data_IF_732548328682
#
_entry.id   IF_732548328682
#
_cell.length_a   1.000
_cell.length_b   1.000
_cell.length_c   1.000
_cell.angle_alpha   90.00
_cell.angle_beta   90.00
_cell.angle_gamma   90.00
#
_symmetry.space_group_name_H-M   'P 1'
#
loop_
_entity.id
_entity.type
_entity.pdbx_description
1 polymer ?
#
# COMPACT_ATOMS: atom_id res chain seq x y z
N UNK A 1 11.67 -17.81 19.31
CA UNK A 1 13.03 -16.55 19.45
C UNK A 1 12.35 -15.86 17.98
N UNK A 2 12.02 -14.91 17.82
CA UNK A 2 11.29 -13.66 17.20
C UNK A 2 12.88 -12.96 16.83
N UNK A 3 14.37 -13.36 15.87
CA UNK A 3 15.03 -12.92 15.04
C UNK A 3 14.30 -11.49 14.98
N UNK A 4 14.92 -10.55 15.60
CA UNK A 4 14.89 -9.15 15.08
C UNK A 4 15.05 -8.69 14.09
N UNK A 5 15.03 -8.75 12.78
CA UNK A 5 15.77 -8.56 11.37
C UNK A 5 16.37 -6.85 11.55
N UNK A 6 17.89 -6.90 11.61
CA UNK A 6 18.22 -5.29 11.79
C UNK A 6 17.17 -4.10 11.05
N UNK A 7 17.04 -3.04 11.42
CA UNK A 7 16.10 -2.48 11.10
C UNK A 7 16.52 -1.42 9.51
N UNK A 8 17.82 -2.00 9.12
CA UNK A 8 18.26 -1.46 7.66
C UNK A 8 18.37 -2.12 6.41
N UNK A 9 17.68 -3.59 6.60
CA UNK A 9 17.80 -4.35 5.59
C UNK A 9 16.54 -4.18 4.63
N UNK A 10 17.13 -4.25 3.32
CA UNK A 10 15.71 -4.47 1.96
C UNK A 10 14.76 -5.27 2.19
N UNK A 11 13.69 -5.12 2.89
CA UNK A 11 12.52 -6.50 2.57
C UNK A 11 12.33 -6.96 1.19
N UNK A 12 11.98 -5.68 0.51
CA UNK A 12 11.68 -6.11 -1.33
C UNK A 12 12.82 -5.18 -1.55
N UNK A 13 13.30 -5.84 -2.97
CA UNK A 13 14.38 -5.52 -4.11
C UNK A 13 13.94 -5.55 -5.20
N UNK A 14 13.69 -4.50 -5.76
CA UNK A 14 13.34 -4.15 -7.27
C UNK A 14 14.65 -4.14 -8.28
N UNK A 15 15.11 -5.05 -9.10
CA UNK A 15 16.22 -5.01 -9.77
C UNK A 15 15.82 -5.13 -11.37
N UNK A 16 15.75 -3.95 -11.91
CA UNK A 16 15.57 -3.45 -13.45
C UNK A 16 14.83 -4.00 -13.94
N UNK A 17 13.26 -3.82 -13.09
CA UNK A 17 12.09 -4.83 -13.51
C UNK A 17 11.28 -3.85 -14.89
N UNK A 18 11.14 -4.70 -15.59
CA UNK A 18 10.37 -3.82 -16.67
C UNK A 18 9.14 -4.88 -17.21
N UNK A 19 8.13 -4.02 -17.59
CA UNK A 19 6.92 -4.91 -17.84
C UNK A 19 6.09 -3.96 -19.36
N UNK A 20 5.23 -5.27 -20.00
CA UNK A 20 5.43 -5.00 -20.83
C UNK A 20 3.62 -5.44 -21.28
N UNK A 21 3.22 -4.02 -22.48
CA UNK A 21 1.53 -5.05 -22.62
C UNK A 21 1.37 -5.10 -23.94
N UNK A 22 1.57 -6.10 -24.65
CA UNK A 22 1.92 -6.13 -26.18
C UNK A 22 3.32 -5.12 -26.73
N UNK A 23 2.88 -4.53 -27.33
CA UNK A 23 3.91 -3.51 -27.86
C UNK A 23 4.38 -2.20 -27.04
N UNK A 24 3.87 -2.04 -26.03
CA UNK A 24 4.19 -0.58 -25.06
C UNK A 24 4.57 -1.04 -23.12
N UNK A 25 5.53 -0.62 -23.46
CA UNK A 25 6.64 -0.80 -22.34
C UNK A 25 6.06 0.25 -21.25
N UNK A 26 5.04 -0.57 -20.15
CA UNK A 26 4.82 0.34 -19.48
C UNK A 26 5.60 0.66 -18.23
N UNK A 27 6.52 -0.34 -17.67
CA UNK A 27 7.28 0.18 -16.94
C UNK A 27 8.88 -0.58 -17.34
N UNK A 28 9.92 1.03 -17.05
CA UNK A 28 11.16 0.60 -17.59
C UNK A 28 12.20 0.84 -16.59
N UNK A 29 13.20 -0.69 -16.52
CA UNK A 29 13.70 -0.98 -15.67
C UNK A 29 14.13 -0.36 -14.15
N UNK A 30 12.98 -0.51 -13.61
CA UNK A 30 12.79 -0.03 -12.82
C UNK A 30 13.60 -0.42 -10.97
N UNK A 31 14.44 0.05 -10.67
CA UNK A 31 14.83 -0.13 -9.37
C UNK A 31 14.66 0.97 -7.79
N UNK A 32 14.43 0.06 -7.15
CA UNK A 32 13.39 0.35 -5.75
C UNK A 32 13.66 -0.76 -4.63
N UNK A 33 14.09 -0.01 -3.43
CA UNK A 33 14.11 -0.59 -2.49
C UNK A 33 13.23 -0.23 -0.92
N UNK A 34 12.72 -0.98 -0.70
CA UNK A 34 11.52 -1.10 0.94
C UNK A 34 12.39 -1.90 1.89
N UNK A 35 12.49 -1.07 2.94
CA UNK A 35 13.43 -1.06 3.80
C UNK A 35 12.42 -1.64 5.20
N UNK A 36 12.59 -2.74 5.74
CA UNK A 36 11.56 -2.99 6.51
C UNK A 36 10.69 -2.12 7.78
N UNK A 37 9.62 -2.01 7.81
CA UNK A 37 9.22 -1.02 9.32
C UNK A 37 9.18 0.00 8.61
N UNK A 38 8.96 0.42 7.44
CA UNK A 38 8.82 1.99 6.40
C UNK A 38 7.19 1.80 6.42
N UNK A 39 7.12 2.70 5.92
CA UNK A 39 5.76 3.18 5.47
C UNK A 39 5.83 4.56 3.66
N UNK A 40 6.21 3.09 3.48
CA UNK A 40 6.72 3.91 1.92
C UNK A 40 5.19 4.49 0.93
N UNK A 41 5.26 5.64 0.07
CA UNK A 41 4.46 6.23 -0.95
C UNK A 41 5.11 6.13 -1.94
N UNK A 42 4.19 5.62 -2.62
CA UNK A 42 4.54 5.84 -4.84
C UNK A 42 3.27 6.72 -5.13
N UNK A 43 3.85 7.76 -5.45
CA UNK A 43 3.21 8.80 -6.08
C UNK A 43 3.35 9.04 -8.11
N UNK A 44 2.76 9.68 -7.86
CA UNK A 44 2.88 9.85 -9.81
C UNK A 44 1.75 9.85 -10.70
N UNK A 45 1.76 10.48 -11.25
CA UNK A 45 0.71 11.24 -12.22
C UNK A 45 -0.04 9.89 -12.94
N UNK A 46 -1.54 10.12 -13.25
CA UNK A 46 -2.18 9.05 -14.07
C UNK A 46 -1.71 8.31 -15.24
N UNK A 47 -1.54 7.04 -15.49
CA UNK A 47 -0.73 6.62 -16.28
C UNK A 47 0.68 6.54 -16.31
N UNK A 48 1.31 6.60 -14.99
CA UNK A 48 3.00 6.89 -15.14
C UNK A 48 3.05 5.13 -14.76
N UNK A 49 2.18 4.02 -14.21
CA UNK A 49 2.44 2.90 -14.15
C UNK A 49 2.69 2.26 -12.57
N UNK A 50 2.03 3.05 -11.52
CA UNK A 50 1.71 3.36 -10.17
C UNK A 50 1.00 2.07 -10.24
N UNK A 51 0.27 1.25 -10.63
CA UNK A 51 -0.85 0.15 -10.23
C UNK A 51 -0.49 -0.94 -10.81
N UNK A 52 0.86 -1.24 -11.83
CA UNK A 52 1.24 -1.67 -12.74
C UNK A 52 2.60 -2.28 -11.76
N UNK A 53 3.09 -1.15 -11.23
CA UNK A 53 4.23 -1.78 -10.36
C UNK A 53 3.94 -2.68 -9.50
N UNK A 54 3.12 -2.12 -8.44
CA UNK A 54 2.73 -3.08 -7.65
C UNK A 54 1.90 -4.16 -7.73
N UNK A 55 1.01 -4.10 -9.04
CA UNK A 55 1.01 -5.29 -9.45
C UNK A 55 2.59 -6.76 -9.79
N UNK A 56 2.91 -6.33 -10.09
CA UNK A 56 4.24 -6.33 -10.24
C UNK A 56 5.06 -7.49 -9.14
N UNK A 57 5.31 -6.59 -8.00
CA UNK A 57 5.20 -6.64 -6.71
C UNK A 57 4.65 -7.89 -5.54
N UNK A 58 3.10 -7.33 -5.94
CA UNK A 58 2.16 -8.92 -5.24
C UNK A 58 1.99 -9.89 -6.51
N UNK A 59 2.38 -10.22 -7.38
CA UNK A 59 2.81 -11.41 -8.57
C UNK A 59 1.60 -11.48 -9.11
N UNK A 60 0.98 -10.66 -9.15
CA UNK A 60 -0.76 -11.06 -10.85
C UNK A 60 0.36 -10.63 -11.88
N UNK A 61 1.32 -9.36 -12.12
CA UNK A 61 1.85 -9.27 -13.45
C UNK A 61 3.03 -10.02 -13.06
N UNK A 62 3.99 -10.93 -14.10
CA UNK A 62 4.95 -11.24 -14.22
C UNK A 62 5.80 -10.02 -14.47
N UNK A 63 6.71 -9.69 -14.58
CA UNK A 63 7.99 -8.88 -15.25
C UNK A 63 8.25 -9.38 -16.78
N UNK A 64 8.19 -8.49 -17.29
CA UNK A 64 9.51 -8.65 -18.78
C UNK A 64 10.39 -9.17 -18.97
N UNK A 65 11.08 -8.50 -17.99
CA UNK A 65 12.81 -8.39 -17.63
C UNK A 65 13.02 -7.89 -15.87
N UNK A 66 14.18 -8.62 -15.66
CA UNK A 66 14.51 -7.77 -14.65
C UNK A 66 14.30 -9.02 -12.92
N UNK A 67 13.98 -8.48 -11.78
CA UNK A 67 13.63 -9.69 -10.79
C UNK A 67 13.26 -8.42 -9.45
N UNK A 68 12.18 -9.28 -8.97
CA UNK A 68 11.51 -8.82 -7.67
C UNK A 68 12.29 -9.85 -6.57
N UNK A 69 12.61 -9.20 -5.60
CA UNK A 69 13.34 -10.06 -4.40
C UNK A 69 12.75 -9.97 -3.15
N UNK A 70 11.81 -10.70 -2.70
CA UNK A 70 11.04 -10.63 -0.95
C UNK A 70 12.69 -11.43 -0.45
N UNK A 71 13.10 -10.83 0.90
CA UNK A 71 14.27 -11.03 1.70
C UNK A 71 15.16 -11.74 0.79
N UNK A 72 15.74 -11.29 -0.08
CA UNK A 72 16.84 -11.91 -0.49
C UNK A 72 16.01 -12.89 -1.90
N UNK A 73 15.18 -13.57 -1.94
CA UNK A 73 14.92 -14.84 -2.84
C UNK A 73 14.02 -13.59 -3.64
N UNK A 74 13.99 -14.07 -4.94
CA UNK A 74 12.77 -14.01 -6.38
C UNK A 74 11.69 -14.43 -6.03
N UNK A 75 10.85 -13.53 -5.60
CA UNK A 75 9.25 -13.77 -5.03
C UNK A 75 8.62 -15.41 -6.28
N UNK A 76 9.23 -15.01 -7.50
CA UNK A 76 8.83 -16.11 -8.64
C UNK A 76 9.28 -17.53 -8.54
N UNK A 77 10.64 -17.50 -7.22
CA UNK A 77 10.94 -18.64 -6.90
C UNK A 77 9.79 -19.39 -5.72
N UNK A 78 9.54 -18.59 -5.20
CA UNK A 78 9.12 -18.52 -3.83
C UNK A 78 7.05 -19.80 -4.28
N UNK A 79 6.89 -20.53 -3.40
CA UNK A 79 5.49 -20.97 -3.37
C UNK A 79 4.71 -20.02 -3.18
N UNK A 80 3.55 -20.25 -4.00
CA UNK A 80 2.31 -19.11 -3.77
C UNK A 80 2.04 -19.42 -2.67
N UNK A 81 1.45 -19.83 -1.81
CA UNK A 81 0.92 -19.52 -0.30
C UNK A 81 1.93 -18.98 0.50
N UNK A 82 3.49 -19.19 0.54
CA UNK A 82 4.39 -18.89 1.09
C UNK A 82 4.82 -17.73 0.95
N UNK A 83 4.75 -16.80 -0.07
CA UNK A 83 4.60 -15.22 -0.98
C UNK A 83 3.20 -14.70 0.14
N UNK A 84 2.52 -15.76 -0.53
CA UNK A 84 0.89 -15.21 0.22
C UNK A 84 0.65 -14.63 1.61
N UNK A 85 1.62 -15.70 2.42
CA UNK A 85 1.64 -15.63 3.91
C UNK A 85 2.54 -14.38 4.45
N UNK A 86 3.45 -13.83 3.35
CA UNK A 86 3.69 -12.62 3.61
C UNK A 86 3.61 -10.69 3.38
N UNK A 87 2.89 -11.72 2.23
CA UNK A 87 2.75 -10.10 1.59
C UNK A 87 0.61 -10.15 1.22
N UNK A 88 0.19 -8.83 1.92
CA UNK A 88 -1.20 -8.77 1.66
C UNK A 88 -1.12 -7.49 1.27
N UNK A 89 -2.39 -7.28 0.47
CA UNK A 89 -2.64 -6.35 -0.85
C UNK A 89 -4.14 -5.99 -0.21
N UNK A 90 -4.35 -4.53 -0.56
CA UNK A 90 -5.74 -4.26 -0.03
C UNK A 90 -5.55 -3.27 -1.67
N UNK A 91 -6.86 -3.98 -2.41
CA UNK A 91 -6.78 -3.37 -3.98
C UNK A 91 -8.01 -2.08 -3.84
N UNK A 92 -7.77 -1.09 -4.75
CA UNK A 92 -8.99 0.01 -4.95
C UNK A 92 -10.47 -0.28 -4.98
N UNK A 93 -10.48 -1.73 -5.66
CA UNK A 93 -11.63 -1.92 -6.48
C UNK A 93 -11.84 -3.69 -5.48
N UNK A 94 -13.24 -3.82 -4.56
CA UNK A 94 -13.53 -5.01 -4.35
C UNK A 94 -14.28 -5.96 -5.48
N UNK A 95 -14.57 -7.12 -6.23
CA UNK A 95 -15.58 -7.71 -6.68
C UNK A 95 -16.78 -7.56 -6.32
N UNK A 96 -17.80 -6.92 -6.25
CA UNK A 96 -19.11 -6.84 -5.51
C UNK A 96 -19.92 -8.09 -5.85
N UNK A 97 -19.48 -9.30 -5.54
CA UNK A 97 -20.48 -10.36 -6.41
C UNK A 97 -20.91 -11.60 -5.73
N UNK A 98 -20.47 -10.88 -4.35
CA UNK A 98 -20.28 -12.63 -3.25
C UNK A 98 -21.26 -11.52 -2.19
N UNK A 99 -22.62 -11.85 -1.31
CA UNK A 99 -23.45 -12.21 -0.05
C UNK A 99 -22.85 -12.81 0.78
N UNK A 100 -21.09 -11.93 1.33
CA UNK A 100 -20.82 -12.03 2.17
C UNK A 100 -20.25 -11.30 3.63
N UNK A 101 -20.64 -11.54 4.89
CA UNK A 101 -20.48 -11.16 5.88
C UNK A 101 -19.23 -10.47 5.83
N UNK A 102 -19.44 -9.01 6.89
CA UNK A 102 -18.23 -8.35 7.08
C UNK A 102 -17.13 -9.72 7.80
N UNK A 103 -17.71 -10.63 8.50
CA UNK A 103 -16.78 -11.67 8.97
C UNK A 103 -16.15 -12.58 8.02
N UNK A 104 -17.21 -12.87 7.38
CA UNK A 104 -16.38 -13.73 5.60
C UNK A 104 -15.64 -13.08 4.79
N UNK A 105 -15.68 -12.25 4.88
CA UNK A 105 -14.68 -11.21 3.86
C UNK A 105 -13.30 -11.03 4.86
N UNK A 106 -13.48 -10.55 6.48
CA UNK A 106 -11.84 -10.65 6.70
C UNK A 106 -11.17 -12.25 6.93
N UNK A 107 -12.33 -13.08 7.42
CA UNK A 107 -12.00 -14.68 6.92
C UNK A 107 -11.35 -15.22 5.91
N UNK A 108 -11.71 -14.54 4.97
CA UNK A 108 -10.99 -14.71 3.90
C UNK A 108 -9.11 -14.66 4.18
N UNK A 109 -8.45 -13.49 4.84
CA UNK A 109 -7.42 -12.91 5.12
C UNK A 109 -6.28 -14.65 5.63
N UNK A 110 -7.19 -15.02 5.82
CA UNK A 110 -6.83 -16.94 6.55
C UNK A 110 -6.25 -17.52 5.45
N UNK A 111 -7.30 -17.42 4.12
CA UNK A 111 -6.85 -18.18 2.98
C UNK A 111 -5.41 -18.61 3.06
N UNK A 112 -4.30 -17.99 3.01
CA UNK A 112 -3.16 -18.56 2.29
C UNK A 112 -2.57 -18.88 3.82
N UNK A 113 -3.07 -19.37 4.94
CA UNK A 113 -2.45 -20.40 6.05
C UNK A 113 -3.36 -21.18 6.41
N UNK A 114 -4.42 -21.37 5.39
CA UNK A 114 -5.20 -22.92 5.68
C UNK A 114 -4.84 -23.95 4.48
N UNK A 115 -5.41 -25.12 4.46
CA UNK A 115 -5.71 -25.96 3.31
C UNK A 115 -7.15 -25.69 3.06
N UNK A 116 -7.27 -26.30 1.61
CA UNK A 116 -8.66 -25.94 0.64
C UNK A 116 -9.52 -26.34 1.56
N UNK A 117 -9.34 -27.80 2.41
CA UNK A 117 -10.64 -28.02 3.00
C UNK A 117 -10.73 -28.31 4.86
N UNK A 118 -9.91 -26.86 5.20
CA UNK A 118 -9.82 -26.76 6.61
C UNK A 118 -10.55 -25.79 7.02
N UNK A 119 -11.69 -26.20 8.08
CA UNK A 119 -12.69 -24.95 8.59
C UNK A 119 -12.23 -24.29 9.58
N UNK A 120 -12.72 -22.89 10.11
CA UNK A 120 -12.37 -21.46 10.51
C UNK A 120 -12.31 -22.37 12.20
N UNK A 121 -11.03 -22.87 12.51
CA UNK A 121 -11.26 -23.07 13.96
C UNK A 121 -11.36 -21.66 15.36
N UNK A 122 -11.56 -22.23 16.53
CA UNK A 122 -12.13 -21.20 17.61
C UNK A 122 -10.89 -19.82 17.73
N UNK A 123 -9.73 -20.19 17.03
CA UNK A 123 -8.63 -19.72 17.69
C UNK A 123 -8.39 -19.14 16.33
N UNK A 124 -9.11 -19.05 15.11
CA UNK A 124 -9.06 -18.12 14.13
C UNK A 124 -10.60 -17.41 14.58
N UNK A 125 -11.36 -17.49 14.60
CA UNK A 125 -12.53 -16.77 15.08
C UNK A 125 -11.68 -15.86 16.07
N UNK A 126 -11.16 -16.03 17.06
CA UNK A 126 -10.75 -14.83 17.97
C UNK A 126 -9.92 -14.09 17.17
N UNK A 127 -8.79 -14.49 16.23
CA UNK A 127 -8.01 -13.65 15.53
C UNK A 127 -8.69 -12.55 14.44
N UNK A 128 -9.73 -13.28 13.91
CA UNK A 128 -10.90 -12.51 13.33
C UNK A 128 -12.16 -11.40 13.85
N UNK A 129 -12.03 -11.70 15.44
CA UNK A 129 -12.84 -10.72 15.98
C UNK A 129 -11.98 -9.78 16.71
N UNK A 130 -10.57 -9.95 16.92
CA UNK A 130 -9.35 -9.06 17.45
C UNK A 130 -9.74 -8.12 16.04
N UNK A 131 -9.44 -8.45 14.58
CA UNK A 131 -9.13 -7.63 13.76
C UNK A 131 -10.54 -6.57 13.83
N UNK A 132 -11.80 -7.23 13.75
CA UNK A 132 -12.81 -6.72 13.40
C UNK A 132 -12.83 -5.71 14.54
N UNK A 133 -12.42 -5.69 15.82
CA UNK A 133 -11.78 -4.83 17.14
C UNK A 133 -11.50 -3.72 16.53
N UNK A 134 -10.09 -4.23 16.10
CA UNK A 134 -9.02 -2.92 16.08
C UNK A 134 -9.55 -2.00 14.64
N UNK A 135 -10.50 -2.40 13.90
CA UNK A 135 -10.98 -1.08 13.05
C UNK A 135 -12.30 -0.87 13.14
N UNK A 136 -13.02 -0.99 14.03
CA UNK A 136 -13.93 -0.53 14.95
C UNK A 136 -14.99 -0.86 13.77
N UNK A 137 -15.31 -2.24 13.80
CA UNK A 137 -16.33 -2.36 12.37
C UNK A 137 -17.40 -4.09 13.69
N UNK A 138 -17.06 -3.72 15.24
CA UNK A 138 -17.51 -4.74 15.70
C UNK A 138 -19.38 -5.11 15.79
N UNK A 139 -20.18 -3.76 15.90
CA UNK A 139 -21.23 -3.75 15.38
C UNK A 139 -21.86 -4.47 14.26
N UNK A 140 -20.92 -4.25 13.02
CA UNK A 140 -21.06 -4.61 11.20
C UNK A 140 -20.76 -6.08 10.97
N UNK A 141 -20.41 -6.95 12.54
CA UNK A 141 -19.86 -8.25 12.10
C UNK A 141 -20.53 -9.23 10.98
N UNK A 142 -21.62 -9.02 11.62
CA UNK A 142 -22.63 -10.06 10.83
C UNK A 142 -23.65 -9.45 9.17
N UNK A 143 -23.03 -8.11 9.34
CA UNK A 143 -23.95 -7.26 8.25
C UNK A 143 -22.79 -7.84 6.88
N UNK A 144 -24.08 -7.28 6.13
CA UNK A 144 -23.50 -7.82 4.57
C UNK A 144 -22.46 -6.71 3.83
N UNK A 145 -21.41 -7.22 4.01
CA UNK A 145 -19.82 -6.20 3.21
C UNK A 145 -20.59 -5.18 2.11
N UNK A 146 -21.55 -5.83 1.48
CA UNK A 146 -21.80 -4.98 0.15
C UNK A 146 -22.92 -3.19 1.14
N UNK A 147 -23.59 -3.84 2.39
CA UNK A 147 -24.32 -2.62 2.69
C UNK A 147 -23.19 -1.47 3.68
N UNK A 148 -22.28 -2.06 3.56
CA UNK A 148 -21.28 -0.53 4.66
C UNK A 148 -20.55 0.63 3.49
N UNK A 149 -20.63 1.58 4.10
CA UNK A 149 -19.90 3.00 3.87
C UNK A 149 -18.89 2.45 3.24
N UNK A 150 -17.90 3.63 2.20
CA UNK A 150 -16.65 3.07 1.11
C UNK A 150 -15.86 3.03 2.48
N UNK A 151 -15.69 4.26 3.72
CA UNK A 151 -14.84 4.00 4.72
C UNK A 151 -14.79 2.52 5.25
N UNK A 152 -15.93 1.95 5.94
CA UNK A 152 -16.03 0.80 7.02
C UNK A 152 -15.80 -0.30 5.46
N UNK A 153 -15.87 -0.38 4.21
CA UNK A 153 -15.52 -1.52 3.39
C UNK A 153 -13.49 -1.46 3.24
N UNK A 154 -12.85 -0.28 3.42
CA UNK A 154 -11.36 -0.06 3.36
C UNK A 154 -11.26 -0.48 4.78
N UNK A 155 -11.87 -0.11 6.17
CA UNK A 155 -11.34 -0.97 7.08
C UNK A 155 -11.95 -2.37 7.53
N UNK A 156 -12.30 -2.77 6.78
CA UNK A 156 -12.86 -4.59 6.71
C UNK A 156 -11.73 -4.78 5.80
N UNK A 157 -11.41 -4.19 4.62
CA UNK A 157 -10.23 -4.86 3.95
C UNK A 157 -8.79 -4.96 4.26
N UNK A 158 -8.54 -3.89 5.43
CA UNK A 158 -7.31 -3.55 6.22
C UNK A 158 -7.53 -4.94 7.34
N UNK A 159 -8.75 -4.75 7.80
CA UNK A 159 -9.28 -6.03 8.95
C UNK A 159 -8.71 -7.35 7.99
N UNK A 160 -9.08 -7.25 7.45
CA UNK A 160 -8.48 -8.66 6.29
C UNK A 160 -7.30 -9.56 6.07
N UNK A 161 -6.17 -7.95 6.13
CA UNK A 161 -4.80 -7.62 5.85
C UNK A 161 -4.43 -8.26 7.30
N UNK A 162 -4.89 -7.57 8.06
CA UNK A 162 -4.57 -7.67 9.68
C UNK A 162 -4.73 -9.05 9.73
N UNK A 163 -5.59 -9.64 9.84
CA UNK A 163 -5.73 -11.21 10.13
C UNK A 163 -4.87 -12.18 9.38
N UNK A 164 -4.75 -12.02 8.29
CA UNK A 164 -2.91 -12.40 7.54
C UNK A 164 -1.58 -12.16 8.23
N UNK A 165 -1.48 -11.27 8.85
CA UNK A 165 -0.40 -11.38 9.65
C UNK A 165 1.29 -10.72 8.62
N UNK A 166 0.54 -10.02 7.87
CA UNK A 166 1.92 -10.00 6.67
C UNK A 166 3.11 -9.36 7.15
N UNK A 167 4.15 -9.41 6.65
CA UNK A 167 5.22 -9.15 7.07
C UNK A 167 5.43 -7.42 5.53
N UNK A 168 4.83 -7.39 4.04
CA UNK A 168 4.61 -6.46 4.22
C UNK A 168 3.16 -6.04 3.48
N UNK A 169 2.87 -4.68 3.46
CA UNK A 169 0.96 -4.55 3.17
C UNK A 169 1.44 -3.45 1.94
N UNK A 170 0.81 -4.21 0.64
CA UNK A 170 0.69 -3.56 -0.39
C UNK A 170 -0.75 -2.74 -0.46
N UNK A 171 -1.13 -1.37 -0.93
CA UNK A 171 -2.09 -0.53 -1.17
C UNK A 171 -2.17 0.26 -2.56
N UNK A 172 -3.13 0.01 -2.82
CA UNK A 172 -3.29 0.21 -4.15
C UNK A 172 -4.54 1.53 -4.20
N UNK A 173 -4.05 2.72 -4.24
CA UNK A 173 -5.23 3.56 -3.80
C UNK A 173 -6.11 3.78 -2.60
N UNK A 174 -5.78 3.54 -1.28
CA UNK A 174 -6.82 3.17 -0.59
C UNK A 174 -7.27 3.73 -0.54
N UNK A 175 -7.24 5.54 -0.35
CA UNK A 175 -8.15 6.40 -0.04
C UNK A 175 -8.89 6.90 -0.95
N UNK A 176 -9.05 6.20 -1.95
CA UNK A 176 -9.90 6.92 -3.36
C UNK A 176 -11.42 6.76 -2.58
N UNK A 177 -12.07 7.76 -3.37
CA UNK A 177 -13.39 7.69 -3.06
C UNK A 177 -13.64 7.76 -1.67
N UNK A 178 -12.96 8.62 -0.72
CA UNK A 178 -13.24 8.85 0.38
C UNK A 178 -13.58 10.01 0.86
N UNK A 179 -14.00 10.57 1.80
CA UNK A 179 -14.33 11.89 2.32
C UNK A 179 -12.78 11.18 3.45
N UNK A 180 -12.36 13.33 3.62
CA UNK A 180 -10.95 13.20 4.21
C UNK A 180 -11.02 12.72 5.43
N UNK A 181 -11.99 12.71 6.37
CA UNK A 181 -11.76 12.05 7.50
C UNK A 181 -11.24 10.52 7.42
N UNK A 182 -12.14 9.81 6.53
CA UNK A 182 -11.97 8.40 6.52
C UNK A 182 -10.60 8.21 5.87
N UNK A 183 -10.31 8.95 4.96
CA UNK A 183 -8.63 8.61 4.00
C UNK A 183 -7.43 8.86 5.34
N UNK A 184 -7.73 9.96 6.48
CA UNK A 184 -6.61 9.81 7.28
C UNK A 184 -6.76 8.80 8.53
N UNK A 185 -8.56 8.46 8.67
CA UNK A 185 -8.09 7.23 9.73
C UNK A 185 -7.58 6.19 9.04
N UNK A 186 -7.74 5.62 7.68
CA UNK A 186 -7.71 4.47 6.89
C UNK A 186 -6.05 4.46 6.79
N UNK A 187 -5.26 5.89 6.29
CA UNK A 187 -3.94 5.75 6.74
C UNK A 187 -3.09 5.86 8.15
N UNK A 188 -3.73 6.35 8.66
CA UNK A 188 -3.63 5.88 10.68
C UNK A 188 -3.31 4.39 10.92
N UNK A 189 -4.68 3.56 10.54
CA UNK A 189 -4.82 2.37 11.12
C UNK A 189 -3.82 1.74 10.13
N UNK A 190 -3.39 1.78 9.29
CA UNK A 190 -2.60 1.01 8.39
C UNK A 190 -0.75 1.46 8.75
N UNK A 191 -0.35 2.51 9.32
CA UNK A 191 0.41 2.88 10.05
C UNK A 191 0.67 2.09 11.31
N UNK A 192 -0.06 1.88 12.17
CA UNK A 192 -0.75 1.72 13.60
C UNK A 192 -0.06 0.17 13.66
N UNK A 193 -0.40 -0.36 12.30
CA UNK A 193 -0.05 -2.13 12.44
C UNK A 193 1.71 -2.28 12.57
N UNK A 194 2.16 -1.17 12.35
CA UNK A 194 3.73 -1.51 12.93
C UNK A 194 4.24 -2.56 11.10
N UNK A 195 4.12 -2.75 10.70
CA UNK A 195 4.63 -3.39 9.59
C UNK A 195 5.05 -2.82 8.61
N UNK A 196 5.62 -3.15 7.61
CA UNK A 196 6.04 -2.67 6.50
C UNK A 196 4.93 -2.49 5.31
N UNK A 197 4.93 -1.13 5.07
CA UNK A 197 3.58 -0.62 3.61
C UNK A 197 4.58 -0.16 2.79
N UNK A 198 3.74 -0.41 1.57
CA UNK A 198 3.98 0.08 0.20
C UNK A 198 2.28 0.47 -0.66
N UNK A 199 1.98 1.69 -0.30
CA UNK A 199 0.45 2.30 -1.28
C UNK A 199 1.26 3.68 -1.64
N UNK A 200 0.27 3.22 -3.08
CA UNK A 200 0.05 4.31 -4.24
C UNK A 200 -0.90 5.54 -3.45
N UNK A 201 -0.68 7.03 -3.59
CA UNK A 201 -1.42 8.20 -3.44
C UNK A 201 -1.50 9.11 -4.65
N UNK A 202 -2.58 9.58 -4.42
CA UNK A 202 -3.32 10.68 -5.63
C UNK A 202 -2.94 11.76 -4.61
N UNK A 203 -3.52 11.86 -3.00
CA UNK A 203 -3.15 12.98 -2.61
C UNK A 203 -1.81 13.32 -2.31
N UNK A 204 -0.73 14.19 -2.39
CA UNK A 204 0.41 14.36 -2.04
C UNK A 204 0.53 15.21 -0.69
N UNK A 205 -0.34 15.94 -0.15
CA UNK A 205 -0.23 16.44 1.26
C UNK A 205 -0.15 15.18 1.98
N UNK A 206 -1.37 14.14 2.22
CA UNK A 206 -1.78 12.95 2.80
C UNK A 206 -0.48 12.29 2.59
N UNK A 207 -0.02 11.96 1.23
CA UNK A 207 1.54 11.08 1.64
C UNK A 207 2.80 12.17 2.04
N UNK A 208 2.61 13.42 2.13
CA UNK A 208 3.55 13.71 2.75
C UNK A 208 3.36 13.63 4.65
N UNK A 209 2.38 13.76 4.98
CA UNK A 209 1.83 13.57 6.18
C UNK A 209 2.20 12.23 6.93
N UNK A 210 1.92 11.01 6.01
CA UNK A 210 2.04 9.49 6.16
C UNK A 210 3.21 8.68 6.17
N UNK A 211 3.66 9.35 4.98
CA UNK A 211 5.30 8.15 4.46
C UNK A 211 6.58 8.69 5.14
N UNK A 212 7.37 7.65 5.41
CA UNK A 212 8.65 7.79 5.88
C UNK A 212 9.53 8.15 4.81
N UNK A 213 9.28 7.72 3.78
CA UNK A 213 9.85 7.47 1.93
C UNK A 213 8.70 7.77 1.20
N UNK A 214 9.30 8.40 0.24
CA UNK A 214 8.21 9.03 -1.63
C UNK A 214 9.20 7.88 -1.99
N UNK A 215 8.76 7.51 -3.00
CA UNK A 215 9.20 7.23 -4.60
C UNK A 215 8.32 7.74 -5.58
N UNK A 216 9.05 8.42 -6.52
CA UNK A 216 8.03 8.93 -7.40
C UNK A 216 8.47 7.96 -9.02
N UNK A 217 7.14 8.35 -9.70
CA UNK A 217 7.10 7.23 -10.83
C UNK A 217 6.49 8.46 -11.80
N UNK A 218 7.37 7.86 -13.15
CA UNK A 218 6.55 9.31 -14.00
C UNK A 218 7.07 8.51 -15.80
N UNK A 219 6.33 8.34 -16.11
CA UNK A 219 6.23 7.40 -17.59
C UNK A 219 7.09 6.21 -17.40
N UNK A 220 6.52 5.15 -16.62
CA UNK A 220 7.69 3.72 -16.92
C UNK A 220 8.47 3.87 -15.62
N UNK A 221 8.93 4.85 -15.23
CA UNK A 221 10.66 5.05 -15.03
C UNK A 221 10.68 5.83 -13.36
N UNK A 222 11.38 5.25 -12.00
CA UNK A 222 11.35 5.85 -11.03
C UNK A 222 12.36 7.23 -11.65
N UNK A 223 12.07 8.35 -10.99
CA UNK A 223 12.36 9.78 -11.01
C UNK A 223 12.76 10.52 -9.64
N UNK A 224 12.37 10.02 -8.91
CA UNK A 224 12.72 10.37 -7.39
C UNK A 224 12.73 9.57 -6.04
N UNK A 225 13.25 9.45 -5.12
CA UNK A 225 13.18 8.53 -3.69
C UNK A 225 13.99 9.34 -3.09
N UNK A 226 13.07 9.09 -1.53
CA UNK A 226 13.95 9.95 -0.41
C UNK A 226 12.75 10.03 0.71
N UNK A 227 12.75 11.04 1.44
CA UNK A 227 11.77 11.79 2.49
C UNK A 227 10.63 12.66 2.09
N UNK A 228 9.71 12.66 2.26
CA UNK A 228 8.73 13.70 1.88
C UNK A 228 9.33 15.08 1.22
N UNK A 229 10.49 15.55 2.53
CA UNK A 229 11.06 16.73 2.55
C UNK A 229 12.14 16.75 1.33
N UNK A 230 12.90 15.75 1.00
CA UNK A 230 13.86 15.29 -0.22
C UNK A 230 12.77 16.00 -1.54
N UNK A 231 11.74 14.69 -1.45
CA UNK A 231 11.63 14.76 -2.92
C UNK A 231 10.11 15.47 -3.07
N UNK A 232 9.09 15.90 -2.66
CA UNK A 232 8.59 17.07 -2.47
C UNK A 232 9.04 18.64 -2.63
N UNK A 233 9.56 19.03 -3.92
CA UNK A 233 9.80 20.16 -4.23
C UNK A 233 8.95 20.94 -4.95
N UNK A 234 9.30 22.46 -5.52
CA UNK A 234 8.56 22.91 -6.67
C UNK A 234 8.70 22.26 -7.72
N UNK A 235 10.19 22.13 -7.94
CA UNK A 235 10.74 22.02 -9.30
C UNK A 235 10.21 20.42 -9.58
N UNK A 236 10.12 19.35 -8.79
CA UNK A 236 9.76 18.31 -8.66
C UNK A 236 8.14 18.24 -9.00
N UNK A 237 7.17 19.42 -8.44
CA UNK A 237 5.91 19.32 -9.18
C UNK A 237 5.78 19.87 -10.12
N UNK A 238 6.19 20.75 -10.84
CA UNK A 238 6.52 21.10 -12.15
C UNK A 238 6.95 19.93 -12.93
N UNK A 239 7.95 19.62 -12.97
CA UNK A 239 8.51 18.77 -13.88
C UNK A 239 7.35 17.51 -13.66
N UNK A 240 7.32 16.94 -12.86
CA UNK A 240 6.18 15.86 -12.63
C UNK A 240 4.75 15.52 -13.02
N UNK A 241 4.07 16.90 -12.30
CA UNK A 241 2.90 16.72 -12.22
C UNK A 241 2.38 18.10 -13.36
N UNK A 242 3.34 18.67 -13.74
CA UNK A 242 2.59 19.77 -14.59
C UNK A 242 2.14 20.99 -13.64
N UNK A 243 2.21 20.95 -12.40
CA UNK A 243 1.42 22.04 -11.84
C UNK A 243 2.39 23.12 -11.07
N UNK A 244 2.25 24.28 -11.10
CA UNK A 244 2.73 25.21 -10.40
C UNK A 244 2.07 25.30 -8.61
N UNK A 245 3.42 25.04 -7.54
CA UNK A 245 2.79 25.09 -6.46
C UNK A 245 4.07 25.68 -5.35
N UNK A 246 3.71 25.90 -4.52
CA UNK A 246 4.08 26.37 -3.16
C UNK A 246 4.83 25.19 -2.37
N UNK A 247 5.90 24.54 -1.64
CA UNK A 247 5.72 24.15 -1.16
C UNK A 247 6.37 24.97 0.69
N UNK A 248 5.50 24.57 1.67
CA UNK A 248 5.98 25.03 2.44
C UNK A 248 6.16 24.16 3.95
N UNK A 249 6.26 24.35 5.09
CA UNK A 249 6.60 23.69 6.65
C UNK A 249 5.06 23.52 7.07
N UNK A 250 4.59 22.63 6.91
CA UNK A 250 2.94 22.11 7.80
C UNK A 250 3.02 22.91 9.30
N UNK A 251 2.34 23.45 9.60
CA UNK A 251 2.24 23.47 11.08
C UNK A 251 2.34 22.84 12.22
N UNK A 252 1.84 21.76 11.91
CA UNK A 252 2.69 20.59 12.96
C UNK A 252 3.51 20.00 12.79
N UNK A 253 4.26 19.42 12.85
CA UNK A 253 5.77 18.47 13.09
C UNK A 253 5.53 17.05 13.25
N UNK A 254 6.24 16.31 12.64
CA UNK A 254 6.25 14.69 12.40
C UNK A 254 6.24 14.11 13.98
N UNK A 255 5.97 12.98 14.35
CA UNK A 255 6.16 12.71 15.53
C UNK A 255 8.28 11.91 15.72
N UNK A 256 8.51 11.80 14.50
CA UNK A 256 9.52 12.27 14.59
C UNK A 256 10.41 13.61 14.91
N UNK A 257 10.11 14.87 15.39
CA UNK A 257 10.22 15.98 15.07
C UNK A 257 10.15 17.16 13.90
N UNK A 258 10.35 16.23 12.87
CA UNK A 258 10.65 16.40 11.52
C UNK A 258 9.45 17.50 11.22
N UNK A 259 9.86 18.47 10.25
CA UNK A 259 8.99 19.59 9.41
C UNK A 259 8.20 18.91 8.43
N UNK A 260 7.03 18.74 8.75
CA UNK A 260 6.30 17.87 7.28
C UNK A 260 5.93 19.01 6.20
N UNK A 261 6.26 18.60 4.81
CA UNK A 261 6.24 19.48 3.72
C UNK A 261 4.75 19.24 3.07
N UNK A 262 4.01 20.99 2.98
CA UNK A 262 2.93 20.99 2.76
C UNK A 262 2.59 21.79 1.39
N UNK A 263 1.87 20.83 0.92
CA UNK A 263 2.06 21.60 -0.75
C UNK A 263 0.19 22.78 -1.03
N UNK A 264 0.57 23.79 -0.90
CA UNK A 264 -0.11 24.51 -1.75
C UNK A 264 -0.51 25.25 -3.14
N UNK A 265 -1.19 24.58 -3.70
CA UNK A 265 -1.85 24.39 -5.86
C UNK A 265 -1.90 26.40 -5.90
N UNK A 266 -1.32 26.46 -7.07
CA UNK A 266 -1.69 27.97 -7.72
C UNK A 266 -2.57 27.59 -8.57
N UNK A 267 -3.86 28.22 -8.46
CA UNK A 267 -4.80 28.26 -9.98
C UNK A 267 -4.47 29.71 -11.04
N UNK A 268 -4.22 29.37 -12.24
CA UNK A 268 -4.28 29.93 -13.28
C UNK A 268 -3.07 29.58 -14.14
N UNK A 269 -3.13 28.77 -15.22
CA UNK A 269 -1.85 28.60 -15.98
C UNK A 269 -2.25 29.54 -16.93
N UNK A 270 -1.37 30.13 -17.53
CA UNK A 270 -0.89 30.83 -18.92
C UNK A 270 0.41 30.24 -19.30
#
# INVERSE_FOLDING_TARGET
MHTQTPLNTPLLNVKNVSWDIGNKTILKKINLKITTGKFVGLIGPNGAGKSSLLRCLYRFNKPSDGVVEFNNTDIWQLKSDEYAKKVAVVLQETPSQFNLSVFDVIALGLTPHKSLFSSITNIDKQKIIQAINTVGLAEHSDQSFESLSGGEKQRALIARAIVQQPQLLIMDEPTSHLDVKYQIQVMELAKSLGVTVFASFHDLNLASAMCDELVVIKNGEITHTGTPRIVLTENMLGEVFGVCAQVNNHPQISKSGNSIPHITYFYGYE
#
